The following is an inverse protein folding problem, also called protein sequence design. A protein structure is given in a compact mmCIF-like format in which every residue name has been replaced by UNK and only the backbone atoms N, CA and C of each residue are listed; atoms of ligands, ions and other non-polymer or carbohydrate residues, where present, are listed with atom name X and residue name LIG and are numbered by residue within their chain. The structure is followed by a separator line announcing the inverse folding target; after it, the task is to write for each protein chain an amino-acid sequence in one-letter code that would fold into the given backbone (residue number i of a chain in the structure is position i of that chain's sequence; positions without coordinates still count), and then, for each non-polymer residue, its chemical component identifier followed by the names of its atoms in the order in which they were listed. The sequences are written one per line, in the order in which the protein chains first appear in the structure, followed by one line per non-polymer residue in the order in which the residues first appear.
data_IF_131964129945
#
_entry.id   IF_131964129945
#
_cell.length_a   1.000
_cell.length_b   1.000
_cell.length_c   1.000
_cell.angle_alpha   90.00
_cell.angle_beta   90.00
_cell.angle_gamma   90.00
#
_symmetry.space_group_name_H-M   'P 1'
#
loop_
_entity.id
_entity.type
_entity.pdbx_description
1 polymer ?
#
# COMPACT_ATOMS: atom_id res chain seq x y z
N UNK A 1 30.21 -0.06 -0.35
CA UNK A 1 30.60 0.27 1.01
C UNK A 1 31.47 1.83 1.15
N UNK A 2 31.72 2.16 -0.28
CA UNK A 2 32.11 3.21 -0.60
C UNK A 2 31.17 4.48 -1.59
N UNK A 3 29.83 4.46 -1.17
CA UNK A 3 28.95 5.68 -2.14
C UNK A 3 28.29 6.42 -1.00
N UNK A 4 29.32 7.25 -2.16
CA UNK A 4 30.01 9.11 -1.04
C UNK A 4 28.53 9.53 -1.59
N UNK A 5 27.13 9.11 -2.17
CA UNK A 5 26.38 9.57 -2.28
C UNK A 5 25.39 9.41 -0.65
N UNK A 6 24.99 7.80 -0.59
CA UNK A 6 24.41 6.92 0.20
C UNK A 6 25.31 7.56 1.60
N UNK A 7 26.36 7.85 1.85
CA UNK A 7 27.59 8.82 3.09
C UNK A 7 26.95 10.00 3.44
N UNK A 8 26.98 11.07 2.24
CA UNK A 8 26.81 12.18 2.51
C UNK A 8 24.36 12.60 2.90
N UNK A 9 23.77 11.54 2.51
CA UNK A 9 22.60 11.83 2.70
C UNK A 9 22.38 11.10 4.18
N UNK A 10 22.90 10.26 4.96
CA UNK A 10 22.98 9.68 6.49
C UNK A 10 23.77 10.25 7.69
N UNK A 11 24.26 11.63 7.13
CA UNK A 11 25.07 12.17 8.35
C UNK A 11 25.74 11.02 9.75
N UNK A 12 25.94 10.30 9.22
CA UNK A 12 26.39 9.09 10.16
C UNK A 12 26.90 7.75 9.94
N UNK A 13 26.96 7.07 10.80
CA UNK A 13 27.60 5.63 10.13
C UNK A 13 26.42 4.59 9.93
N UNK A 14 27.15 4.00 8.17
CA UNK A 14 25.70 2.77 7.85
C UNK A 14 25.98 1.94 8.75
N UNK A 15 24.94 1.54 8.61
CA UNK A 15 24.34 -0.12 9.41
C UNK A 15 25.36 -1.17 8.40
N UNK A 16 25.99 -2.26 9.41
CA UNK A 16 26.59 -3.22 8.59
C UNK A 16 25.70 -4.16 8.17
N UNK A 17 26.53 -4.52 7.00
CA UNK A 17 25.78 -5.93 6.22
C UNK A 17 25.08 -7.28 7.25
N UNK A 18 25.93 -7.84 8.68
CA UNK A 18 24.26 -8.21 9.19
C UNK A 18 23.78 -7.65 10.07
N UNK A 19 23.71 -6.11 10.11
CA UNK A 19 22.36 -5.78 10.78
C UNK A 19 21.31 -5.38 9.70
N UNK A 20 21.78 -5.04 8.50
CA UNK A 20 20.53 -4.96 8.01
C UNK A 20 19.99 -6.54 7.56
N UNK A 21 20.92 -7.49 7.03
CA UNK A 21 20.10 -9.33 7.14
C UNK A 21 19.30 -9.83 8.28
N UNK A 22 19.83 -8.85 9.17
CA UNK A 22 18.98 -9.18 10.91
C UNK A 22 17.76 -8.67 10.77
N UNK A 23 17.76 -7.29 10.01
CA UNK A 23 16.47 -6.44 10.23
C UNK A 23 15.43 -6.94 9.22
N UNK A 24 15.81 -7.53 7.87
CA UNK A 24 15.12 -7.98 7.10
C UNK A 24 14.58 -9.40 7.50
N UNK A 25 15.65 -10.28 8.05
CA UNK A 25 15.13 -11.53 8.70
C UNK A 25 14.46 -11.44 10.15
N UNK A 26 14.01 -10.50 10.79
CA UNK A 26 13.18 -10.07 11.78
C UNK A 26 11.38 -9.73 11.26
N UNK A 27 11.66 -9.04 9.73
CA UNK A 27 10.27 -8.78 9.71
C UNK A 27 9.32 -9.47 9.40
N UNK A 28 8.25 -10.02 9.65
CA UNK A 28 7.72 -10.80 9.60
C UNK A 28 6.21 -10.25 9.18
N UNK A 29 4.97 -11.30 8.89
CA UNK A 29 3.57 -10.65 8.52
C UNK A 29 2.99 -9.51 9.36
N UNK A 30 3.17 -9.88 10.78
CA UNK A 30 2.65 -9.10 11.74
C UNK A 30 3.39 -7.65 11.60
N UNK A 31 4.62 -7.76 11.75
CA UNK A 31 5.02 -6.21 11.46
C UNK A 31 4.34 -5.28 10.38
N UNK A 32 4.31 -6.05 8.72
CA UNK A 32 4.03 -5.23 7.62
C UNK A 32 2.72 -5.19 7.95
N UNK A 33 1.78 -5.68 8.72
CA UNK A 33 0.47 -5.42 8.76
C UNK A 33 0.12 -3.98 9.90
N UNK A 34 0.92 -3.90 10.80
CA UNK A 34 1.08 -3.24 12.07
C UNK A 34 1.64 -1.36 11.14
N UNK A 35 2.61 -2.10 9.86
CA UNK A 35 2.88 -0.85 9.23
C UNK A 35 1.78 -0.58 8.64
N UNK A 36 0.67 -0.93 7.55
CA UNK A 36 -0.30 -0.79 6.92
C UNK A 36 -1.20 -0.34 8.13
N UNK A 37 -1.57 -0.22 9.01
CA UNK A 37 -1.74 0.08 10.07
C UNK A 37 -1.58 1.73 10.42
N UNK A 38 -0.35 1.54 10.92
CA UNK A 38 0.07 2.72 10.87
C UNK A 38 0.20 3.95 10.16
N UNK A 39 0.45 3.55 8.45
CA UNK A 39 0.25 4.32 7.10
C UNK A 39 -0.86 4.68 7.15
N UNK A 40 -2.22 4.00 7.38
CA UNK A 40 -3.33 4.85 7.17
C UNK A 40 -3.60 5.53 8.56
N UNK A 41 -3.44 5.32 9.95
CA UNK A 41 -3.41 6.12 10.63
C UNK A 41 -2.77 7.28 10.59
N UNK A 42 -1.99 7.13 9.51
CA UNK A 42 -0.82 9.46 9.14
C UNK A 42 -1.76 9.72 8.50
N UNK A 43 -2.76 9.00 7.51
CA UNK A 43 -3.50 9.54 6.28
C UNK A 43 -4.81 9.88 7.02
N UNK A 44 -5.59 9.19 8.04
CA UNK A 44 -6.87 9.88 8.67
C UNK A 44 -6.55 10.76 9.87
N UNK A 45 -5.13 11.09 10.52
CA UNK A 45 -5.12 12.00 11.19
C UNK A 45 -5.09 13.59 10.59
N UNK A 46 -4.78 13.69 9.67
CA UNK A 46 -4.27 14.52 8.49
C UNK A 46 -5.10 15.37 7.94
N UNK A 47 -6.35 14.13 7.72
CA UNK A 47 -7.98 14.61 7.48
C UNK A 47 -8.40 15.92 8.25
N UNK A 48 -9.00 16.75 7.47
CA UNK A 48 -9.65 17.76 7.74
C UNK A 48 -11.02 17.60 8.62
N UNK A 49 -11.44 18.04 9.60
CA UNK A 49 -13.17 18.05 10.16
C UNK A 49 -13.74 18.99 9.12
N UNK A 50 -13.40 20.17 8.45
CA UNK A 50 -14.11 20.44 7.74
C UNK A 50 -14.54 19.79 5.95
N UNK A 51 -13.67 18.58 5.60
CA UNK A 51 -14.07 17.29 4.57
C UNK A 51 -14.97 16.80 4.95
N UNK A 52 -15.72 16.82 3.86
CA UNK A 52 -17.21 16.03 4.24
C UNK A 52 -16.82 15.07 3.16
N UNK A 53 -16.09 14.90 2.26
CA UNK A 53 -15.81 13.92 1.16
C UNK A 53 -14.23 13.55 0.92
N UNK A 54 -14.17 11.78 0.77
CA UNK A 54 -12.83 11.37 0.90
C UNK A 54 -13.02 10.57 -1.28
N UNK A 55 -12.66 10.37 -1.64
CA UNK A 55 -12.09 9.81 -2.56
C UNK A 55 -11.65 8.86 -2.33
N UNK A 56 -11.44 7.44 -2.93
CA UNK A 56 -10.45 6.35 -2.42
C UNK A 56 -10.16 5.84 -4.20
N UNK A 57 -9.16 6.34 -4.72
CA UNK A 57 -8.65 5.47 -5.73
C UNK A 57 -7.97 4.28 -5.76
N UNK A 58 -8.42 3.05 -6.21
CA UNK A 58 -7.17 1.66 -6.06
C UNK A 58 -7.02 1.39 -7.33
N UNK A 59 -5.72 1.71 -7.79
CA UNK A 59 -5.07 1.13 -8.73
C UNK A 59 -4.09 0.56 -8.81
N UNK A 60 -3.14 -1.02 -9.41
CA UNK A 60 -2.51 -1.35 -9.44
C UNK A 60 -1.54 -0.99 -10.72
N UNK A 61 -0.21 -0.89 -10.21
CA UNK A 61 0.97 -0.65 -11.78
C UNK A 61 2.29 -1.67 -11.33
N UNK A 62 2.62 -1.73 -12.63
CA UNK A 62 3.62 -3.11 -12.71
C UNK A 62 5.22 -2.06 -11.65
N UNK A 63 5.91 -3.23 -11.31
CA UNK A 63 7.03 -2.99 -10.70
C UNK A 63 8.15 -4.09 -11.31
N UNK A 64 8.62 -3.49 -12.54
CA UNK A 64 9.48 -4.71 -12.95
C UNK A 64 10.83 -4.83 -11.89
N UNK A 65 11.20 -6.44 -11.87
CA UNK A 65 11.96 -6.90 -11.23
C UNK A 65 13.22 -7.27 -11.59
N UNK A 66 14.05 -7.38 -10.87
CA UNK A 66 15.40 -7.62 -11.61
C UNK A 66 16.38 -9.13 -10.45
N UNK A 67 17.36 -9.45 -11.10
CA UNK A 67 18.00 -10.62 -10.36
C UNK A 67 17.23 -11.72 -9.91
N UNK A 68 17.29 -12.10 -8.64
CA UNK A 68 16.40 -13.52 -7.99
C UNK A 68 15.75 -12.66 -6.84
N UNK A 69 15.34 -11.63 -6.98
CA UNK A 69 14.41 -10.85 -5.96
C UNK A 69 13.30 -11.50 -5.23
N UNK A 70 12.56 -11.67 -4.09
CA UNK A 70 11.91 -12.90 -3.58
C UNK A 70 10.13 -12.28 -3.91
N UNK A 71 9.72 -13.11 -4.02
CA UNK A 71 8.18 -12.84 -5.12
C UNK A 71 8.33 -12.18 -6.24
N UNK A 72 9.53 -11.91 -6.75
CA UNK A 72 9.73 -11.54 -8.22
C UNK A 72 8.82 -12.73 -9.13
N UNK A 73 7.75 -13.00 -9.52
CA UNK A 73 6.94 -13.50 -10.33
C UNK A 73 6.47 -13.12 -12.07
N UNK A 74 6.51 -13.92 -12.55
CA UNK A 74 5.92 -13.73 -13.91
C UNK A 74 4.62 -13.13 -14.21
N UNK A 75 4.13 -11.63 -14.55
CA UNK A 75 2.98 -11.00 -14.95
C UNK A 75 2.51 -11.27 -16.48
N UNK A 76 1.74 -12.38 -16.64
CA UNK A 76 1.27 -12.70 -18.48
C UNK A 76 0.75 -11.07 -19.20
N UNK A 77 -0.06 -10.49 -18.47
CA UNK A 77 -0.30 -9.63 -19.17
C UNK A 77 0.68 -8.29 -19.60
N UNK A 78 1.73 -8.04 -18.86
CA UNK A 78 2.83 -7.42 -19.17
C UNK A 78 4.21 -7.86 -19.42
N UNK A 79 3.74 -9.35 -19.50
CA UNK A 79 4.78 -10.49 -20.13
C UNK A 79 6.15 -10.36 -19.46
N UNK A 80 6.56 -10.10 -18.40
CA UNK A 80 7.68 -9.47 -17.29
C UNK A 80 7.60 -10.08 -16.16
N UNK A 81 8.78 -10.28 -15.36
CA UNK A 81 9.11 -10.65 -14.10
C UNK A 81 9.00 -9.34 -13.43
N UNK A 82 7.81 -9.20 -12.58
CA UNK A 82 7.27 -8.04 -11.62
C UNK A 82 6.94 -8.07 -9.80
N UNK A 83 6.76 -7.22 -9.31
CA UNK A 83 5.87 -6.86 -8.29
C UNK A 83 4.77 -6.17 -9.00
N UNK A 84 3.57 -6.52 -8.15
CA UNK A 84 2.04 -6.02 -8.12
C UNK A 84 2.17 -5.06 -7.28
N UNK A 85 2.25 -3.41 -7.65
CA UNK A 85 2.10 -2.30 -6.58
C UNK A 85 0.60 -1.80 -6.32
N UNK A 86 0.19 -1.87 -5.79
CA UNK A 86 -1.42 -1.53 -5.04
C UNK A 86 -1.39 -0.49 -4.33
N UNK A 87 -2.11 0.64 -4.88
CA UNK A 87 -2.49 2.10 -4.38
C UNK A 87 -3.53 2.14 -4.45
N UNK A 88 -3.85 2.46 -2.55
CA UNK A 88 -4.98 3.64 -2.17
C UNK A 88 -4.46 4.81 -2.45
N UNK A 89 -4.98 5.50 -2.85
CA UNK A 89 -4.59 7.10 -3.30
C UNK A 89 -6.04 7.99 -2.72
N UNK A 90 -5.95 8.83 -2.26
CA UNK A 90 -7.40 10.11 -2.11
C UNK A 90 -7.07 10.67 -3.33
N UNK A 91 -8.50 10.57 -3.86
CA UNK A 91 -8.60 11.53 -5.67
C UNK A 91 -8.76 12.63 -5.62
N UNK A 92 -8.67 13.08 -4.44
CA UNK A 92 -8.79 15.18 -4.47
C UNK A 92 -7.54 15.54 -4.17
N UNK A 93 -6.22 14.85 -3.60
CA UNK A 93 -5.42 15.53 -2.99
C UNK A 93 -4.45 14.97 -3.50
N UNK A 94 -4.23 13.66 -3.91
CA UNK A 94 -2.99 12.82 -4.76
C UNK A 94 -1.94 11.80 -3.76
N UNK A 95 -2.95 12.11 -2.26
CA UNK A 95 -1.62 11.75 -0.97
C UNK A 95 -2.07 10.29 -0.76
N UNK A 96 -0.98 8.97 -1.06
CA UNK A 96 -1.17 7.77 -0.98
C UNK A 96 -1.26 7.71 0.70
N UNK A 97 -2.63 6.86 0.36
CA UNK A 97 -3.83 6.19 1.53
C UNK A 97 -2.63 4.99 2.15
N UNK A 98 -2.52 4.08 1.23
CA UNK A 98 -1.61 3.08 1.51
C UNK A 98 -0.97 2.62 0.17
N UNK A 99 0.73 2.08 0.10
CA UNK A 99 1.32 1.12 -0.56
C UNK A 99 0.95 -0.17 -0.21
N UNK A 100 0.74 -1.04 -1.21
CA UNK A 100 1.09 -2.67 -1.50
C UNK A 100 1.34 -3.04 -2.39
N UNK A 101 2.97 -3.35 -1.70
CA UNK A 101 3.47 -4.25 -2.89
C UNK A 101 3.04 -5.88 -2.74
N UNK A 102 2.87 -6.33 -3.81
CA UNK A 102 1.89 -7.76 -3.82
C UNK A 102 3.18 -8.66 -4.64
N UNK A 103 3.24 -9.99 -4.25
CA UNK A 103 3.82 -10.97 -5.52
C UNK A 103 3.45 -10.66 -6.99
N UNK A 104 4.13 -10.65 -7.87
CA UNK A 104 4.06 -10.35 -9.15
C UNK A 104 3.06 -11.54 -10.37
N UNK A 105 2.52 -12.48 -9.57
CA UNK A 105 0.89 -12.80 -9.88
C UNK A 105 -0.16 -12.59 -9.31
N UNK A 106 -0.04 -11.45 -8.51
CA UNK A 106 -1.23 -11.10 -8.18
C UNK A 106 -2.30 -10.61 -9.07
N UNK A 107 -3.36 -11.26 -8.81
CA UNK A 107 -4.58 -10.71 -9.37
C UNK A 107 -5.11 -9.20 -9.19
N UNK A 108 -5.67 -8.81 -9.80
CA UNK A 108 -5.95 -7.18 -9.22
C UNK A 108 -6.64 -7.12 -7.99
N UNK A 109 -7.79 -8.31 -7.73
CA UNK A 109 -9.00 -8.30 -6.66
C UNK A 109 -8.35 -8.92 -5.60
N UNK A 110 -7.01 -9.20 -5.27
CA UNK A 110 -6.49 -10.20 -4.12
C UNK A 110 -6.21 -9.16 -3.32
N UNK A 111 -6.72 -9.24 -2.13
CA UNK A 111 -6.04 -8.59 -0.64
C UNK A 111 -7.24 -7.07 -0.80
N UNK A 112 -7.43 -6.83 -1.47
CA UNK A 112 -7.88 -5.28 -2.07
C UNK A 112 -8.83 -4.87 -1.61
N UNK A 113 -10.28 -5.96 -1.08
CA UNK A 113 -11.39 -5.93 -0.17
C UNK A 113 -10.91 -5.40 1.31
N UNK A 114 -10.50 -6.46 1.33
CA UNK A 114 -9.74 -6.87 3.14
C UNK A 114 -9.01 -5.24 3.58
N UNK A 115 -7.99 -4.62 2.92
CA UNK A 115 -7.36 -3.55 3.15
C UNK A 115 -8.31 -2.29 2.98
N UNK A 116 -9.02 -2.69 2.04
CA UNK A 116 -9.85 -1.37 1.87
C UNK A 116 -10.92 -1.53 3.19
N UNK A 117 -11.44 -2.75 3.53
CA UNK A 117 -12.23 -2.44 4.48
C UNK A 117 -11.49 -2.39 5.98
N UNK A 118 -10.54 -2.26 6.36
CA UNK A 118 -9.39 -1.90 7.28
C UNK A 118 -9.49 -0.38 6.91
N UNK A 119 -9.26 0.14 5.92
CA UNK A 119 -8.89 1.58 5.20
C UNK A 119 -10.43 2.77 6.02
N UNK A 120 -11.72 1.91 5.38
CA UNK A 120 -12.87 2.32 5.77
C UNK A 120 -12.86 2.44 6.95
N UNK A 121 -13.12 1.51 8.03
CA UNK A 121 -13.28 0.91 9.25
C UNK A 121 -12.29 2.59 10.07
N UNK A 122 -11.08 2.59 9.55
CA UNK A 122 -10.34 3.80 10.27
C UNK A 122 -10.44 5.34 10.47
N UNK A 123 -11.22 5.38 9.06
CA UNK A 123 -11.38 6.26 8.32
C UNK A 123 -13.31 7.17 9.47
N UNK A 124 -14.02 5.76 9.75
CA UNK A 124 -15.31 5.70 9.93
C UNK A 124 -14.62 5.65 11.73
N UNK A 125 -14.09 5.12 12.17
CA UNK A 125 -14.33 5.56 13.71
C UNK A 125 -13.58 7.20 13.67
N UNK A 126 -13.15 7.79 13.10
CA UNK A 126 -12.38 9.01 13.68
C UNK A 126 -13.69 10.47 12.51
N UNK A 127 -14.17 9.85 11.34
CA UNK A 127 -15.33 10.81 10.87
C UNK A 127 -16.69 9.79 10.37
N UNK A 128 -17.44 9.28 11.52
CA UNK A 128 -18.42 8.83 11.21
C UNK A 128 -19.21 9.26 10.04
N UNK A 129 -19.85 11.07 9.88
CA UNK A 129 -20.13 11.22 9.05
C UNK A 129 -19.79 11.34 7.36
N UNK A 130 -18.51 11.23 6.84
CA UNK A 130 -17.74 11.19 6.00
C UNK A 130 -17.60 10.31 4.84
N UNK A 131 -18.45 11.14 3.70
CA UNK A 131 -18.82 10.54 2.31
C UNK A 131 -17.50 9.91 2.38
N UNK A 132 -17.44 8.39 1.81
CA UNK A 132 -16.63 7.74 1.12
C UNK A 132 -17.13 7.45 0.06
N UNK A 133 -16.06 8.17 -1.10
CA UNK A 133 -16.77 7.54 -2.67
C UNK A 133 -14.97 6.23 -3.07
N UNK A 134 -15.57 5.11 -3.48
CA UNK A 134 -14.22 4.50 -4.38
C UNK A 134 -14.52 4.51 -5.96
N UNK A 135 -13.40 5.33 -6.48
CA UNK A 135 -13.17 5.02 -7.62
C UNK A 135 -11.97 3.39 -7.72
N UNK A 136 -12.42 2.50 -8.63
CA UNK A 136 -11.48 1.33 -8.61
C UNK A 136 -12.06 0.81 -10.05
N UNK A 137 -10.92 0.11 -10.90
CA UNK A 137 -11.38 -1.06 -11.99
C UNK A 137 -11.29 -2.16 -11.44
N UNK A 138 -12.14 -2.81 -10.76
CA UNK A 138 -12.66 -4.05 -9.97
C UNK A 138 -13.69 -5.08 -10.77
N UNK A 139 -13.25 -6.40 -10.75
CA UNK A 139 -13.98 -6.98 -10.81
C UNK A 139 -15.52 -7.31 -10.58
N UNK A 140 -16.33 -7.79 -11.46
CA UNK A 140 -17.65 -8.39 -11.03
C UNK A 140 -17.62 -9.17 -9.26
N UNK A 141 -18.57 -8.07 -8.26
CA UNK A 141 -18.45 -8.70 -7.51
C UNK A 141 -17.84 -7.50 -6.11
N UNK A 142 -17.00 -6.40 -6.37
CA UNK A 142 -17.17 -5.51 -5.58
C UNK A 142 -17.99 -4.66 -5.54
N UNK A 143 -18.41 -4.30 -6.12
CA UNK A 143 -19.85 -2.91 -6.23
C UNK A 143 -20.85 -3.92 -4.59
N UNK A 144 -21.05 -4.94 -5.15
CA UNK A 144 -22.24 -5.88 -3.94
C UNK A 144 -21.55 -6.13 -2.50
N UNK A 145 -20.35 -6.46 -2.57
CA UNK A 145 -19.51 -5.75 -1.21
C UNK A 145 -19.39 -4.82 -0.69
N UNK A 146 -19.62 -3.39 -1.41
CA UNK A 146 -19.13 -2.36 -1.42
C UNK A 146 -21.13 -1.77 -0.50
N UNK A 147 -22.02 -2.19 -1.59
CA UNK A 147 -23.24 -1.68 -0.80
C UNK A 147 -23.67 -2.49 0.30
N UNK A 148 -23.11 -3.76 0.93
CA UNK A 148 -23.47 -3.92 2.30
C UNK A 148 -22.90 -3.58 3.31
N UNK A 149 -21.93 -2.10 2.84
CA UNK A 149 -20.65 -1.80 4.10
C UNK A 149 -21.37 0.01 4.07
N UNK A 150 -21.93 0.28 2.98
CA UNK A 150 -22.39 1.40 2.83
C UNK A 150 -23.69 1.56 2.32
#
# INVERSE_FOLDING_TARGET
KNDEVLQTVIEGDLCSQPTLSRMENSVDRKVIWKLCHWWVDRYVSRLSRKQTEVIIDIDSTDDPTHGSQQLSLFHAYYYQFQYDQLFYIDGKTGEVILPVLRPGNSHTARWSVHILGMIVDKIRARFPQMRIVIRAILRPGFTSWWRKRN
#
